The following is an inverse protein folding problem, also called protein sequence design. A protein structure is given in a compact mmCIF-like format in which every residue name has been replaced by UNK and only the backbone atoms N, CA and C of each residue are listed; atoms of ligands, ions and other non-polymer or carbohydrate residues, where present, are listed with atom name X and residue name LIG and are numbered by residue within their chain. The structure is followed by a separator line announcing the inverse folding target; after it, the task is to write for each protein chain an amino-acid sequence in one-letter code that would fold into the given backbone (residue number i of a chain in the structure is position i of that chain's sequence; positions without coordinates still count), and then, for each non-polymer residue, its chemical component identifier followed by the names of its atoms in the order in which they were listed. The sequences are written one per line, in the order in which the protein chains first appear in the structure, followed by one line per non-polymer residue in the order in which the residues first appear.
data_IF_304969938857
#
_entry.id   IF_304969938857
#
_cell.length_a   1.000
_cell.length_b   1.000
_cell.length_c   1.000
_cell.angle_alpha   90.00
_cell.angle_beta   90.00
_cell.angle_gamma   90.00
#
_symmetry.space_group_name_H-M   'P 1'
#
loop_
_entity.id
_entity.type
_entity.pdbx_description
1 polymer ?
#
# COMPACT_ATOMS: atom_id res chain seq x y z
N UNK A 1 29.86 16.81 9.56
CA UNK A 1 28.63 15.32 9.28
C UNK A 1 28.74 14.90 7.85
N UNK A 2 28.88 13.54 8.00
CA UNK A 2 28.98 12.70 6.63
C UNK A 2 27.70 11.96 6.92
N UNK A 3 27.22 12.78 5.75
CA UNK A 3 25.50 12.06 5.28
C UNK A 3 26.19 10.55 4.61
N UNK A 4 26.25 9.64 5.34
CA UNK A 4 25.90 7.90 4.29
C UNK A 4 25.02 7.27 4.47
N UNK A 5 24.63 7.34 3.39
CA UNK A 5 22.96 6.64 2.65
C UNK A 5 23.28 5.62 3.33
N UNK A 6 21.88 5.14 4.25
CA UNK A 6 21.42 3.51 4.26
C UNK A 6 21.04 2.55 3.59
N UNK A 7 22.04 1.84 3.31
CA UNK A 7 21.05 1.15 2.61
C UNK A 7 20.32 -0.05 3.04
N UNK A 8 19.38 -0.55 2.98
CA UNK A 8 18.35 -1.63 3.83
C UNK A 8 17.23 -2.34 2.55
N UNK A 9 17.67 -3.36 1.62
CA UNK A 9 16.69 -4.14 1.02
C UNK A 9 15.77 -4.34 2.27
N UNK A 10 14.59 -4.25 1.60
CA UNK A 10 13.51 -5.44 2.48
C UNK A 10 13.08 -6.18 1.50
N UNK A 11 12.65 -7.50 1.48
CA UNK A 11 12.22 -8.39 0.70
C UNK A 11 10.75 -8.27 1.71
N UNK A 12 9.12 -7.98 1.25
CA UNK A 12 8.51 -8.06 2.05
C UNK A 12 7.80 -9.33 0.66
N UNK A 13 7.94 -10.45 1.11
CA UNK A 13 7.35 -11.54 0.43
C UNK A 13 5.90 -11.92 0.24
N UNK A 14 5.31 -11.58 -1.12
CA UNK A 14 3.84 -11.67 -1.03
C UNK A 14 3.42 -13.20 -1.65
N UNK A 15 2.60 -13.67 -0.85
CA UNK A 15 2.33 -15.03 -1.38
C UNK A 15 1.31 -14.75 -1.81
N UNK A 16 0.78 -14.68 -3.00
CA UNK A 16 -0.52 -14.56 -3.49
C UNK A 16 -1.00 -16.12 -3.75
N UNK A 17 -2.01 -16.20 -3.18
CA UNK A 17 -3.20 -17.57 -3.06
C UNK A 17 -4.34 -17.58 -3.99
N UNK A 18 -4.87 -16.69 -4.33
CA UNK A 18 -6.09 -15.82 -4.97
C UNK A 18 -5.44 -15.54 -6.63
N UNK A 19 -5.85 -16.37 -7.76
CA UNK A 19 -5.67 -16.09 -8.85
C UNK A 19 -5.97 -14.39 -9.21
N UNK A 20 -7.02 -14.27 -8.78
CA UNK A 20 -8.08 -12.55 -8.69
C UNK A 20 -7.27 -11.24 -7.97
N UNK A 21 -6.48 -12.12 -6.68
CA UNK A 21 -5.66 -10.94 -6.41
C UNK A 21 -4.30 -10.73 -7.07
N UNK A 22 -4.02 -9.60 -7.48
CA UNK A 22 -3.17 -8.73 -7.81
C UNK A 22 -2.62 -7.64 -6.65
N UNK A 23 -0.92 -7.86 -6.94
CA UNK A 23 -0.28 -6.79 -6.11
C UNK A 23 0.43 -5.44 -7.10
N UNK A 24 0.54 -4.37 -6.21
CA UNK A 24 1.50 -3.30 -7.19
C UNK A 24 1.72 -2.26 -6.09
N UNK A 25 2.11 -1.34 -6.53
CA UNK A 25 3.22 -0.37 -5.49
C UNK A 25 2.12 0.89 -6.26
N UNK A 26 2.56 2.02 -5.42
CA UNK A 26 2.29 3.37 -6.02
C UNK A 26 3.17 4.19 -5.37
N UNK A 27 3.56 5.75 -5.80
CA UNK A 27 4.20 6.69 -5.30
C UNK A 27 3.98 7.11 -4.35
N UNK A 28 4.30 7.54 -3.09
CA UNK A 28 3.56 8.59 -2.10
C UNK A 28 3.19 9.86 -2.13
N UNK A 29 3.52 10.49 -3.41
CA UNK A 29 3.11 11.56 -3.94
C UNK A 29 1.64 11.43 -4.58
N UNK A 30 1.07 10.17 -5.17
CA UNK A 30 -0.22 9.79 -5.84
C UNK A 30 -1.37 9.35 -4.88
N UNK A 31 -2.35 9.87 -5.21
CA UNK A 31 -3.55 9.41 -4.41
C UNK A 31 -4.05 8.10 -5.49
N UNK A 32 -4.20 6.90 -4.62
CA UNK A 32 -4.31 5.55 -5.28
C UNK A 32 -6.00 5.72 -5.40
N UNK A 33 -6.44 6.29 -6.49
CA UNK A 33 -8.06 6.20 -6.54
C UNK A 33 -8.77 4.80 -7.10
N UNK A 34 -9.94 4.49 -6.85
CA UNK A 34 -10.20 3.01 -6.63
C UNK A 34 -9.76 2.55 -7.77
N UNK A 35 -9.83 2.84 -9.10
CA UNK A 35 -9.45 2.39 -10.69
C UNK A 35 -7.98 3.01 -11.28
N UNK A 36 -7.43 3.94 -10.38
CA UNK A 36 -5.81 4.37 -10.51
C UNK A 36 -5.15 2.67 -11.32
N UNK A 37 -4.35 3.63 -12.85
CA UNK A 37 -3.65 2.35 -12.95
C UNK A 37 -2.50 1.98 -11.76
N UNK A 38 -2.13 0.71 -11.23
CA UNK A 38 -1.04 0.35 -10.55
C UNK A 38 0.19 -0.46 -11.34
N UNK A 39 1.71 0.08 -10.65
CA UNK A 39 2.67 -0.74 -11.31
C UNK A 39 2.52 -1.98 -10.82
N UNK A 40 2.64 -2.84 -11.65
CA UNK A 40 2.14 -4.57 -10.49
C UNK A 40 3.37 -4.84 -10.17
N UNK A 41 3.32 -5.26 -8.64
CA UNK A 41 4.54 -5.77 -8.62
C UNK A 41 4.98 -7.68 -8.57
N UNK A 42 5.49 -8.36 -8.85
CA UNK A 42 5.91 -9.37 -10.05
C UNK A 42 5.81 -10.00 -8.43
N UNK A 43 5.56 -11.39 -8.33
CA UNK A 43 5.94 -12.79 -7.55
C UNK A 43 7.37 -12.50 -7.32
N UNK A 44 7.44 -12.92 -5.53
CA UNK A 44 8.85 -12.70 -4.96
C UNK A 44 10.00 -11.21 -5.43
N UNK A 45 8.90 -10.55 -5.49
CA UNK A 45 9.49 -8.74 -5.39
C UNK A 45 9.39 -8.61 -4.31
N UNK A 46 10.84 -7.61 -3.66
CA UNK A 46 10.82 -6.92 -2.84
C UNK A 46 10.33 -5.18 -2.86
N UNK A 47 10.07 -4.76 -1.36
CA UNK A 47 10.23 -3.10 -1.70
C UNK A 47 11.03 -2.55 -0.77
N UNK A 48 12.37 -1.82 -1.26
CA UNK A 48 13.23 -1.66 -0.92
C UNK A 48 12.88 -0.17 -0.21
N UNK A 49 13.46 0.33 0.45
CA UNK A 49 13.41 1.74 1.38
C UNK A 49 15.03 2.35 2.21
N UNK A 50 15.17 3.38 2.14
CA UNK A 50 16.13 3.92 2.24
C UNK A 50 15.51 4.93 3.24
N UNK A 51 16.94 4.91 4.28
CA UNK A 51 16.08 5.98 5.45
C UNK A 51 17.44 6.33 6.50
N UNK A 52 17.15 7.63 6.82
CA UNK A 52 18.30 7.52 8.11
C UNK A 52 17.80 7.14 9.42
N UNK A 53 18.76 7.13 10.36
CA UNK A 53 18.42 6.84 11.78
C UNK A 53 17.31 8.21 11.93
N UNK A 54 16.36 7.66 12.97
CA UNK A 54 15.23 8.64 12.90
C UNK A 54 14.56 9.65 12.23
N UNK A 55 14.15 8.44 11.09
CA UNK A 55 13.61 8.92 9.81
C UNK A 55 11.98 8.18 10.12
N UNK A 56 11.15 8.84 9.55
CA UNK A 56 10.17 7.96 8.95
C UNK A 56 9.76 7.94 7.82
N UNK A 57 9.30 6.41 7.06
CA UNK A 57 9.66 6.66 5.45
C UNK A 57 7.90 5.81 5.56
N UNK A 58 7.35 5.64 4.21
CA UNK A 58 6.22 5.15 3.75
C UNK A 58 6.42 4.30 2.77
N UNK A 59 5.39 3.63 2.04
CA UNK A 59 5.40 2.70 0.90
C UNK A 59 3.96 2.81 0.94
N UNK A 60 3.43 2.82 -0.46
CA UNK A 60 1.84 2.20 -0.84
C UNK A 60 2.01 1.02 -1.39
N UNK A 61 1.64 -0.47 -0.56
CA UNK A 61 1.32 -1.50 -1.43
C UNK A 61 -0.05 -1.27 -1.51
N UNK A 62 -0.59 -1.97 -3.46
CA UNK A 62 -2.35 -1.66 -3.59
C UNK A 62 -2.51 -3.39 -3.49
N UNK A 63 -3.46 -3.57 -3.35
CA UNK A 63 -4.11 -4.97 -4.04
C UNK A 63 -5.30 -4.81 -4.38
N UNK A 64 -5.22 -5.21 -5.56
CA UNK A 64 -6.23 -5.15 -6.50
C UNK A 64 -7.28 -6.30 -6.60
N UNK A 65 -8.40 -6.45 -6.91
CA UNK A 65 -9.31 -7.64 -7.10
C UNK A 65 -9.52 -7.84 -8.72
N UNK A 66 -9.42 -8.92 -9.09
CA UNK A 66 -9.48 -9.34 -10.39
C UNK A 66 -11.22 -9.20 -10.88
N UNK A 67 -12.04 -10.26 -10.99
CA UNK A 67 -12.94 -10.09 -11.73
C UNK A 67 -13.91 -9.92 -10.10
N UNK A 68 -13.60 -11.02 -9.25
CA UNK A 68 -14.65 -11.64 -8.29
C UNK A 68 -14.60 -10.75 -6.58
N UNK A 69 -15.13 -10.31 -6.12
CA UNK A 69 -15.19 -9.22 -4.58
C UNK A 69 -13.75 -10.48 -3.92
N UNK A 70 -13.02 -9.72 -3.04
CA UNK A 70 -12.01 -10.49 -2.28
C UNK A 70 -12.61 -10.54 -1.20
N UNK A 71 -13.11 -11.26 -0.35
CA UNK A 71 -13.00 -11.21 1.14
C UNK A 71 -12.31 -11.92 1.89
N UNK A 72 -12.50 -11.12 3.22
CA UNK A 72 -11.47 -11.52 4.37
C UNK A 72 -10.07 -11.60 3.95
N UNK A 73 -9.64 -10.22 3.30
CA UNK A 73 -8.13 -10.39 2.56
C UNK A 73 -7.11 -9.47 4.08
N UNK A 74 -6.15 -10.18 4.44
CA UNK A 74 -5.46 -9.75 5.33
C UNK A 74 -4.03 -9.46 5.13
N UNK A 75 -3.44 -8.73 5.28
CA UNK A 75 -2.21 -8.07 5.27
C UNK A 75 -1.42 -8.20 6.62
N UNK A 76 -0.26 -8.80 6.89
CA UNK A 76 0.54 -8.73 8.38
C UNK A 76 1.76 -8.97 7.84
N UNK A 77 2.53 -8.50 8.87
CA UNK A 77 4.16 -8.60 8.56
C UNK A 77 4.60 -10.16 9.02
N UNK A 78 5.10 -10.57 8.20
CA UNK A 78 5.73 -11.98 9.03
C UNK A 78 7.03 -12.63 9.95
N UNK A 79 7.10 -11.07 10.33
CA UNK A 79 8.48 -11.20 11.00
C UNK A 79 9.17 -9.43 10.62
N UNK A 80 10.39 -9.58 11.20
CA UNK A 80 10.88 -8.57 11.13
C UNK A 80 11.49 -8.16 9.58
N UNK A 81 11.88 -7.10 10.00
CA UNK A 81 12.42 -6.11 8.59
C UNK A 81 13.69 -6.35 8.67
N UNK A 82 14.08 -6.97 7.58
CA UNK A 82 15.58 -7.48 7.09
C UNK A 82 16.33 -6.50 6.21
N UNK A 83 18.09 -6.25 6.95
CA UNK A 83 18.80 -5.31 6.46
C UNK A 83 19.99 -5.95 5.61
N UNK A 84 20.71 -5.17 4.57
CA UNK A 84 21.71 -6.04 3.84
C UNK A 84 23.27 -6.44 4.53
N UNK A 85 23.11 -5.93 5.78
CA UNK A 85 24.15 -6.58 6.77
C UNK A 85 23.60 -7.62 7.93
N UNK A 86 22.74 -7.96 7.45
CA UNK A 86 22.23 -9.30 8.47
C UNK A 86 21.77 -8.58 10.13
N UNK A 87 21.12 -7.16 9.94
CA UNK A 87 20.24 -6.15 10.58
C UNK A 87 19.13 -6.59 10.32
N UNK A 88 18.55 -6.35 11.56
CA UNK A 88 17.06 -6.41 11.74
C UNK A 88 16.94 -5.01 12.25
N UNK A 89 15.23 -4.93 11.61
CA UNK A 89 14.17 -3.62 12.50
C UNK A 89 13.05 -4.29 12.98
N UNK A 90 13.22 -4.22 13.98
CA UNK A 90 12.09 -4.87 14.57
C UNK A 90 10.89 -4.41 14.13
N UNK A 91 9.78 -5.14 14.28
CA UNK A 91 8.57 -5.05 13.11
C UNK A 91 7.41 -4.44 13.61
N UNK A 92 7.66 -4.05 15.30
CA UNK A 92 7.26 -2.94 15.35
C UNK A 92 7.34 -1.66 15.84
N UNK A 93 7.95 -1.52 14.85
CA UNK A 93 8.62 -0.35 14.30
C UNK A 93 7.68 0.03 12.87
N UNK A 94 7.40 -0.65 12.13
CA UNK A 94 6.11 -0.54 11.59
C UNK A 94 4.54 -0.59 11.49
N UNK A 95 4.09 0.09 10.99
CA UNK A 95 2.28 0.63 11.30
C UNK A 95 1.84 -0.23 9.57
N UNK A 96 0.95 -0.60 9.80
CA UNK A 96 0.57 -0.90 8.56
C UNK A 96 -0.85 -0.23 9.07
N UNK A 97 -1.60 0.42 8.07
CA UNK A 97 -2.59 1.56 7.80
C UNK A 97 -3.43 0.95 6.32
N UNK A 98 -4.78 1.11 7.05
CA UNK A 98 -5.69 0.78 5.69
C UNK A 98 -5.68 2.29 4.76
N UNK A 99 -5.97 2.61 3.77
CA UNK A 99 -6.34 3.79 3.19
C UNK A 99 -7.79 3.71 2.97
N UNK A 100 -8.53 4.33 3.59
CA UNK A 100 -10.13 4.55 4.05
C UNK A 100 -10.21 5.32 2.64
N UNK A 101 -11.68 5.35 2.38
CA UNK A 101 -12.10 6.36 0.96
C UNK A 101 -13.24 6.92 1.67
N UNK A 102 -13.54 8.16 1.26
CA UNK A 102 -13.97 8.91 1.77
C UNK A 102 -14.77 9.49 0.29
N UNK A 103 -16.61 9.08 0.72
CA UNK A 103 -17.63 9.42 -0.66
C UNK A 103 -17.45 10.60 -1.44
N UNK A 104 -17.50 11.09 -2.35
CA UNK A 104 -17.88 12.11 -2.77
C UNK A 104 -18.98 12.34 -3.50
N UNK A 105 -19.99 13.11 -2.47
CA UNK A 105 -20.79 13.22 -2.37
C UNK A 105 -21.41 13.81 -3.81
N UNK A 106 -20.81 15.18 -4.19
CA UNK A 106 -20.77 16.13 -4.69
C UNK A 106 -20.05 16.24 -6.62
N UNK A 107 -19.21 14.89 -6.97
CA UNK A 107 -18.57 14.94 -7.63
C UNK A 107 -17.72 15.75 -8.24
N UNK A 108 -17.14 16.07 -7.50
CA UNK A 108 -16.20 17.23 -7.60
C UNK A 108 -14.82 16.93 -7.88
N UNK A 109 -15.10 16.15 -9.14
CA UNK A 109 -13.28 15.71 -9.89
C UNK A 109 -13.21 14.42 -9.91
N UNK A 110 -13.37 13.33 -9.48
CA UNK A 110 -13.09 12.08 -9.42
C UNK A 110 -13.24 11.13 -10.69
N UNK A 111 -15.07 11.09 -11.37
CA UNK A 111 -15.04 10.72 -12.26
C UNK A 111 -15.95 11.73 -13.31
N UNK A 112 -14.74 12.05 -14.57
CA UNK A 112 -15.58 12.75 -15.92
C UNK A 112 -16.33 11.52 -16.70
N UNK A 113 -16.84 11.99 -17.29
CA UNK A 113 -17.80 11.42 -18.36
C UNK A 113 -17.20 9.89 -19.15
N UNK A 114 -16.29 10.61 -19.37
CA UNK A 114 -14.90 9.83 -20.06
C UNK A 114 -14.88 8.34 -19.22
N UNK A 115 -14.36 8.48 -17.83
CA UNK A 115 -14.11 7.92 -16.84
C UNK A 115 -15.53 6.97 -16.55
N UNK A 116 -16.40 7.51 -16.53
CA UNK A 116 -18.21 6.91 -16.24
C UNK A 116 -18.24 5.78 -17.27
N UNK A 117 -17.81 5.98 -18.52
CA UNK A 117 -18.33 4.82 -19.55
C UNK A 117 -17.25 3.89 -19.57
N UNK A 118 -16.15 4.35 -18.90
CA UNK A 118 -14.92 2.68 -18.95
C UNK A 118 -15.45 2.55 -17.56
N UNK A 119 -15.50 2.98 -16.53
CA UNK A 119 -16.23 2.10 -15.17
C UNK A 119 -17.50 2.32 -14.99
N UNK A 120 -18.72 1.77 -15.51
CA UNK A 120 -20.08 2.43 -15.00
C UNK A 120 -20.37 2.29 -13.21
N UNK A 121 -19.48 1.34 -12.66
CA UNK A 121 -18.94 1.57 -11.37
C UNK A 121 -19.43 2.88 -10.40
N UNK A 122 -18.56 3.78 -10.96
CA UNK A 122 -18.37 5.17 -10.36
C UNK A 122 -19.81 5.70 -10.55
N UNK A 123 -20.96 5.59 -10.85
CA UNK A 123 -22.22 5.61 -10.41
C UNK A 123 -22.46 5.33 -8.78
N UNK A 124 -21.33 4.69 -8.12
CA UNK A 124 -21.46 4.28 -6.73
C UNK A 124 -20.67 5.35 -6.23
N UNK A 125 -21.25 6.16 -5.36
CA UNK A 125 -20.22 7.19 -4.30
C UNK A 125 -19.28 6.62 -3.67
N UNK A 126 -19.37 5.12 -3.16
CA UNK A 126 -18.08 4.78 -2.20
C UNK A 126 -17.37 3.67 -2.93
N UNK A 127 -17.69 3.90 -4.66
CA UNK A 127 -16.29 3.98 -5.39
C UNK A 127 -15.94 4.83 -6.05
N UNK A 128 -16.64 5.82 -6.29
CA UNK A 128 -16.26 7.18 -6.43
C UNK A 128 -15.92 8.44 -5.34
N UNK A 129 -14.77 7.88 -4.96
CA UNK A 129 -13.96 8.29 -3.12
C UNK A 129 -12.55 8.84 -3.43
N UNK A 130 -12.81 9.34 -2.40
CA UNK A 130 -11.29 9.86 -2.48
C UNK A 130 -10.64 9.54 -1.23
N UNK A 131 -9.30 8.55 -1.67
CA UNK A 131 -8.38 7.94 -0.88
C UNK A 131 -7.84 9.21 0.63
N UNK A 132 -8.00 9.56 1.12
CA UNK A 132 -7.57 10.43 2.40
C UNK A 132 -7.17 9.63 3.59
N UNK A 133 -8.46 9.33 4.81
CA UNK A 133 -7.80 8.68 5.87
C UNK A 133 -6.84 7.67 5.97
N UNK A 134 -6.29 7.82 7.01
CA UNK A 134 -5.24 6.27 7.35
C UNK A 134 -5.45 5.38 8.60
N UNK A 135 -6.51 5.06 8.94
CA UNK A 135 -6.59 4.21 10.12
C UNK A 135 -5.69 2.88 9.95
N UNK A 136 -5.79 2.85 11.23
CA UNK A 136 -5.31 1.37 11.66
C UNK A 136 -5.69 0.06 10.73
N UNK A 137 -4.93 -0.67 10.04
CA UNK A 137 -5.30 -1.76 9.18
C UNK A 137 -6.50 -3.03 9.97
N UNK A 138 -7.34 -3.00 9.95
CA UNK A 138 -8.26 -3.82 10.38
C UNK A 138 -7.38 -5.36 10.21
N UNK A 139 -8.09 -6.43 10.86
CA UNK A 139 -7.83 -7.82 11.01
C UNK A 139 -8.10 -8.46 9.76
N UNK A 140 -8.98 -7.98 9.20
CA UNK A 140 -9.96 -8.36 7.84
C UNK A 140 -10.37 -7.30 6.43
N UNK A 141 -10.72 -6.99 5.82
CA UNK A 141 -11.30 -6.61 5.14
C UNK A 141 -11.55 -6.88 3.49
N UNK A 142 -12.89 -6.27 3.04
CA UNK A 142 -12.73 -6.60 1.23
C UNK A 142 -12.24 -5.75 0.74
N UNK A 143 -12.13 -6.14 -0.82
CA UNK A 143 -11.31 -5.64 -1.60
C UNK A 143 -12.72 -5.71 -3.20
N UNK A 144 -13.29 -3.84 -3.10
CA UNK A 144 -14.17 -4.90 -4.58
C UNK A 144 -13.63 -5.20 -5.44
N UNK A 145 -14.52 -5.79 -6.24
CA UNK A 145 -14.46 -6.15 -7.77
C UNK A 145 -13.59 -5.25 -8.56
N UNK A 146 -12.56 -5.67 -9.66
CA UNK A 146 -11.95 -4.74 -10.45
C UNK A 146 -11.26 -3.66 -9.93
N UNK A 147 -11.10 -3.49 -8.13
CA UNK A 147 -10.86 -2.37 -7.81
C UNK A 147 -9.37 -2.41 -6.66
N UNK A 148 -8.55 -0.99 -6.43
CA UNK A 148 -7.74 -1.23 -5.81
C UNK A 148 -8.15 -1.05 -4.07
N UNK A 149 -7.66 -1.42 -3.25
CA UNK A 149 -7.62 -1.20 -2.10
C UNK A 149 -5.98 -1.08 -1.31
N UNK A 150 -5.69 0.45 -1.89
CA UNK A 150 -4.41 0.80 -0.75
C UNK A 150 -4.12 0.18 0.54
N UNK A 151 -2.96 -0.01 0.71
CA UNK A 151 -1.95 -0.36 2.31
C UNK A 151 -0.74 0.41 2.31
N UNK A 152 -0.87 1.51 3.64
CA UNK A 152 -0.10 2.27 3.55
C UNK A 152 0.95 1.97 4.70
N UNK A 153 2.24 1.59 4.23
CA UNK A 153 3.25 0.83 5.08
C UNK A 153 3.86 2.23 5.70
N UNK A 154 3.95 2.53 7.03
CA UNK A 154 4.84 3.54 7.45
C UNK A 154 5.61 2.82 8.01
N UNK A 155 6.94 3.08 8.46
CA UNK A 155 7.97 3.02 8.76
C UNK A 155 8.89 3.69 9.60
N UNK A 156 9.39 3.61 10.77
CA UNK A 156 9.81 4.29 11.74
C UNK A 156 11.53 4.04 12.13
N UNK A 157 12.34 4.69 11.89
CA UNK A 157 13.61 4.18 12.05
C UNK A 157 14.06 4.65 13.55
N UNK A 158 14.75 4.34 14.30
CA UNK A 158 15.55 4.49 15.54
C UNK A 158 16.46 5.49 15.54
N UNK A 159 16.67 6.22 16.65
CA UNK A 159 17.85 7.13 16.20
C UNK A 159 18.98 6.63 16.07
N UNK A 160 19.06 5.78 16.79
CA UNK A 160 20.29 4.78 16.55
C UNK A 160 20.48 3.28 16.18
N UNK A 161 19.48 3.21 15.01
CA UNK A 161 19.24 2.25 14.49
C UNK A 161 21.09 1.97 13.21
N UNK A 162 21.53 0.65 13.43
CA UNK A 162 22.47 0.13 12.79
C UNK A 162 22.60 0.55 11.19
N UNK A 163 23.48 0.89 10.53
CA UNK A 163 23.37 1.29 9.02
C UNK A 163 23.61 -0.58 8.79
N UNK A 164 22.86 -0.48 7.66
CA UNK A 164 22.34 -1.59 6.59
C UNK A 164 21.48 -2.87 6.91
#
# INVERSE_FOLDING_TARGET
MHLLPVFVPFIMTSRVTNPDLQLGVAPLTCKVLRYSKIKPLLPDAGLELWAAGNERVSHQLVITAGEEVLEDVSVRLTGDLQGSKGKTLDSGNVALLQVSYIPDPEGLGIADKTLQRRFPELTDPSIRAWPDPLPPLQESFTVPARFNQPVWIKVSIPEHCPSG
#
